data_IF_097166730579
#
_entry.id   IF_097166730579
#
_cell.length_a   1.000
_cell.length_b   1.000
_cell.length_c   1.000
_cell.angle_alpha   90.00
_cell.angle_beta   90.00
_cell.angle_gamma   90.00
#
_symmetry.space_group_name_H-M   'P 1'
#
loop_
_entity.id
_entity.type
_entity.pdbx_description
1 polymer ?
#
# COMPACT_ATOMS: atom_id res chain seq x y z
N UNK A 1 3.43 -10.69 19.23
CA UNK A 1 2.67 -10.38 18.13
C UNK A 1 3.65 -8.93 17.69
N UNK A 2 3.78 -8.41 16.83
CA UNK A 2 4.38 -7.65 15.76
C UNK A 2 3.85 -6.59 15.70
N UNK A 3 3.64 -5.32 16.44
CA UNK A 3 2.42 -3.82 16.01
C UNK A 3 2.31 -3.60 14.44
N UNK A 4 1.50 -3.52 13.90
CA UNK A 4 0.97 -2.87 12.55
C UNK A 4 0.73 -1.17 12.99
N UNK A 5 1.11 -0.41 12.07
CA UNK A 5 0.25 1.16 12.11
C UNK A 5 0.39 1.55 10.52
N UNK A 6 -1.01 2.50 10.51
CA UNK A 6 -0.99 2.60 9.17
C UNK A 6 -0.92 4.45 9.69
N UNK A 7 -0.25 4.89 8.41
CA UNK A 7 -0.37 6.34 8.40
C UNK A 7 -0.71 6.82 6.87
N UNK A 8 -1.61 7.33 6.63
CA UNK A 8 -2.57 8.00 6.02
C UNK A 8 -1.87 9.28 5.25
N UNK A 9 -1.80 10.08 4.36
CA UNK A 9 -1.45 11.23 3.75
C UNK A 9 -3.00 11.74 3.65
N UNK A 10 -3.02 13.47 3.90
CA UNK A 10 -4.26 13.87 3.82
C UNK A 10 -4.60 13.67 1.83
N UNK A 11 -3.67 13.71 0.79
CA UNK A 11 -3.86 13.76 -0.38
C UNK A 11 -4.41 12.25 -0.56
N UNK A 12 -4.09 11.07 -0.22
CA UNK A 12 -4.47 9.99 -0.14
C UNK A 12 -6.04 9.65 0.95
N UNK A 13 -5.74 10.59 2.07
CA UNK A 13 -7.04 10.42 2.67
C UNK A 13 -8.38 11.06 1.64
N UNK A 14 -8.14 11.87 0.97
CA UNK A 14 -9.18 12.18 0.33
C UNK A 14 -9.60 11.77 -1.14
N UNK A 15 -8.91 10.70 -1.80
CA UNK A 15 -9.53 9.53 -2.43
C UNK A 15 -10.78 9.16 -1.57
N UNK A 16 -10.97 8.83 -0.09
CA UNK A 16 -11.74 8.70 0.35
C UNK A 16 -12.41 6.92 0.35
N UNK A 17 -11.43 6.69 0.40
CA UNK A 17 -11.18 4.73 0.31
C UNK A 17 -11.67 4.25 1.59
N UNK A 18 -12.83 3.42 1.80
CA UNK A 18 -13.27 3.13 3.22
C UNK A 18 -12.06 2.29 3.84
N UNK A 19 -12.34 2.18 5.07
CA UNK A 19 -10.88 1.68 5.79
C UNK A 19 -10.75 -0.02 5.70
N UNK A 20 -11.95 -0.49 5.20
CA UNK A 20 -11.68 -1.79 4.84
C UNK A 20 -10.84 -2.13 3.08
N UNK A 21 -11.11 -0.96 2.64
CA UNK A 21 -9.88 -1.05 1.62
C UNK A 21 -8.91 -0.36 1.49
N UNK A 22 -8.42 0.16 2.55
CA UNK A 22 -6.84 0.65 3.33
C UNK A 22 -6.57 -0.42 3.99
N UNK A 23 -7.37 -1.28 4.67
CA UNK A 23 -6.49 -2.05 5.34
C UNK A 23 -6.54 -3.65 4.17
N UNK A 24 -7.21 -3.66 2.89
CA UNK A 24 -7.04 -4.87 2.16
C UNK A 24 -5.40 -4.63 1.52
N UNK A 25 -5.13 -2.69 1.16
CA UNK A 25 -4.21 -2.81 0.61
C UNK A 25 -2.78 -2.86 1.07
N UNK A 26 -3.26 -2.21 2.98
CA UNK A 26 -2.13 -2.53 3.92
C UNK A 26 -1.96 -3.98 4.07
N UNK A 27 -2.70 -5.05 4.03
CA UNK A 27 -2.44 -6.62 3.92
C UNK A 27 -1.56 -6.97 2.70
N UNK A 28 -2.02 -6.26 1.20
CA UNK A 28 -0.98 -6.95 0.13
C UNK A 28 0.45 -6.32 0.00
N UNK A 29 0.48 -5.32 0.49
CA UNK A 29 1.76 -4.32 0.94
C UNK A 29 2.65 -5.36 2.07
N UNK A 30 1.76 -5.78 3.00
CA UNK A 30 2.48 -6.50 3.54
C UNK A 30 2.85 -7.76 3.26
N UNK A 31 2.17 -8.50 2.83
CA UNK A 31 2.03 -10.04 2.22
C UNK A 31 3.72 -10.12 1.57
N UNK A 32 4.07 -8.79 0.35
CA UNK A 32 5.17 -8.26 -0.13
C UNK A 32 6.35 -7.94 0.45
N UNK A 33 6.30 -7.84 1.95
CA UNK A 33 7.31 -7.05 2.46
C UNK A 33 8.42 -7.91 2.66
N UNK A 34 9.07 -8.12 1.90
CA UNK A 34 10.69 -8.68 2.82
C UNK A 34 11.71 -8.48 3.43
N UNK A 35 11.93 -8.50 4.49
CA UNK A 35 12.80 -7.91 5.45
C UNK A 35 14.45 -7.56 4.85
N UNK A 36 14.69 -8.31 4.05
CA UNK A 36 15.98 -8.20 3.37
C UNK A 36 16.12 -7.59 1.89
N UNK A 37 14.68 -7.15 1.37
CA UNK A 37 14.88 -6.65 0.09
C UNK A 37 14.13 -5.36 -0.05
N UNK A 38 14.44 -4.50 -1.32
CA UNK A 38 13.69 -3.48 -1.59
C UNK A 38 12.65 -3.62 -2.00
N UNK A 39 11.68 -4.74 -1.47
CA UNK A 39 10.01 -4.77 -1.99
C UNK A 39 9.26 -4.34 -0.97
N UNK A 40 10.00 -3.30 0.16
CA UNK A 40 9.19 -2.09 0.76
C UNK A 40 8.47 -1.72 0.44
N UNK A 41 8.27 -1.29 -1.20
CA UNK A 41 7.63 -0.32 -1.79
C UNK A 41 6.80 -0.75 -2.95
N UNK A 42 5.33 -1.01 -2.46
CA UNK A 42 4.17 -1.16 -3.42
C UNK A 42 3.58 -0.17 -4.26
N UNK A 43 3.31 -0.22 -4.94
CA UNK A 43 2.44 0.41 -6.12
C UNK A 43 1.02 -0.15 -6.65
N UNK A 44 -0.19 0.78 -6.36
CA UNK A 44 -1.14 0.69 -6.39
C UNK A 44 -2.25 1.55 -7.81
N UNK A 45 -2.38 1.11 -9.06
CA UNK A 45 -2.86 1.82 -10.03
C UNK A 45 -3.97 1.46 -10.49
N UNK A 46 -4.86 1.87 -11.38
CA UNK A 46 -5.95 1.70 -12.06
C UNK A 46 -5.75 0.59 -12.98
N UNK A 47 -6.21 -0.20 -13.08
CA UNK A 47 -6.42 -1.38 -14.19
C UNK A 47 -7.54 -1.35 -14.93
N UNK A 48 -8.00 -2.15 -15.77
CA UNK A 48 -8.58 -2.23 -16.99
C UNK A 48 -9.71 -2.93 -15.78
N UNK A 49 -11.34 -2.52 -16.18
CA UNK A 49 -12.14 -3.07 -15.66
C UNK A 49 -12.36 -3.13 -14.41
N UNK A 50 -12.29 -2.43 -13.35
CA UNK A 50 -12.47 -1.84 -12.21
C UNK A 50 -11.56 -2.60 -11.55
N UNK A 51 -10.86 -3.35 -12.15
CA UNK A 51 -9.29 -3.97 -11.00
C UNK A 51 -7.93 -3.00 -10.81
N UNK A 52 -7.69 -3.50 -9.78
CA UNK A 52 -6.11 -2.62 -9.69
C UNK A 52 -5.26 -3.57 -10.16
N UNK A 53 -4.45 -2.77 -10.36
CA UNK A 53 -3.22 -3.58 -10.63
C UNK A 53 -1.98 -3.25 -9.48
N UNK A 54 -1.71 -3.94 -8.86
CA UNK A 54 -0.52 -3.60 -7.85
C UNK A 54 1.17 -4.53 -8.15
N UNK A 55 1.89 -3.53 -8.44
CA UNK A 55 3.57 -3.70 -8.70
C UNK A 55 4.31 -3.00 -7.73
N UNK A 56 5.94 -3.14 -7.52
CA UNK A 56 6.50 -3.16 -6.99
C UNK A 56 7.12 -2.14 -6.92
N UNK A 57 7.77 -1.05 -6.39
CA UNK A 57 8.72 -0.45 -7.09
C UNK A 57 9.50 0.05 -8.15
N UNK A 58 9.43 -1.07 -9.09
CA UNK A 58 10.47 -1.22 -10.28
C UNK A 58 9.10 -0.77 -11.22
N UNK A 59 7.78 -1.33 -11.06
CA UNK A 59 6.43 -1.23 -11.45
C UNK A 59 6.35 -2.60 -12.60
N UNK A 60 6.71 -3.28 -11.56
CA UNK A 60 6.64 -5.12 -12.28
C UNK A 60 5.66 -5.68 -11.49
N UNK A 61 4.44 -5.86 -12.34
CA UNK A 61 3.64 -6.52 -11.99
C UNK A 61 3.41 -7.71 -11.59
N UNK A 62 2.64 -7.62 -9.89
CA UNK A 62 2.82 -8.95 -9.07
C UNK A 62 1.85 -9.46 -9.10
N UNK A 63 1.52 -10.54 -9.16
CA UNK A 63 -0.12 -11.38 -9.63
C UNK A 63 -0.51 -11.06 -8.58
N UNK A 64 -1.25 -10.38 -8.18
CA UNK A 64 -2.82 -10.26 -6.97
C UNK A 64 -4.05 -10.22 -6.99
N UNK A 65 -4.79 -11.40 -6.11
CA UNK A 65 -6.09 -10.90 -6.42
C UNK A 65 -6.41 -10.18 -6.23
N UNK A 66 -7.70 -9.30 -7.78
CA UNK A 66 -7.71 -8.28 -7.61
C UNK A 66 -8.78 -7.61 -6.61
N UNK A 67 -8.19 -6.93 -6.04
CA UNK A 67 -9.03 -5.79 -5.12
C UNK A 67 -9.32 -4.72 -5.93
N UNK A 68 -10.64 -5.02 -5.27
CA UNK A 68 -11.75 -4.26 -5.87
C UNK A 68 -12.24 -3.14 -5.16
N UNK A 69 -12.16 -1.53 -5.65
CA UNK A 69 -12.19 -0.80 -5.15
C UNK A 69 -13.54 0.01 -5.35
N UNK A 70 -14.02 0.46 -4.61
CA UNK A 70 -15.34 0.81 -4.94
C UNK A 70 -15.67 2.40 -5.76
N UNK A 71 -14.18 3.44 -5.91
CA UNK A 71 -13.84 3.91 -6.17
C UNK A 71 -12.90 4.34 -7.41
N UNK A 72 -13.23 4.84 -8.61
CA UNK A 72 -12.18 5.37 -9.21
C UNK A 72 -10.86 5.98 -8.58
N UNK A 73 -9.48 5.13 -9.52
CA UNK A 73 -8.27 5.60 -9.19
C UNK A 73 -8.17 6.48 -10.14
N UNK A 74 -8.13 7.80 -9.89
CA UNK A 74 -6.99 8.85 -11.42
C UNK A 74 -5.95 9.29 -11.28
N UNK A 75 -5.09 8.56 -9.61
CA UNK A 75 -3.99 8.37 -9.78
C UNK A 75 -3.49 6.94 -9.45
N UNK A 76 -2.08 6.79 -9.22
CA UNK A 76 -1.51 5.65 -8.47
C UNK A 76 -1.04 6.03 -7.06
N UNK A 77 -1.24 5.20 -6.39
CA UNK A 77 -1.15 5.20 -4.83
C UNK A 77 0.33 4.71 -4.66
N UNK A 78 1.06 5.21 -3.74
CA UNK A 78 2.41 4.53 -3.46
C UNK A 78 2.07 3.97 -1.62
N UNK A 79 2.66 2.95 -1.35
CA UNK A 79 2.05 2.25 -0.11
C UNK A 79 3.81 1.46 0.64
N UNK A 80 4.04 1.91 1.48
CA UNK A 80 5.49 2.45 1.94
C UNK A 80 5.35 1.00 2.89
N UNK A 81 6.53 0.32 3.37
CA UNK A 81 6.26 -0.64 4.78
C UNK A 81 7.47 -0.18 5.29
N UNK A 82 7.56 0.17 6.34
CA UNK A 82 8.76 0.58 7.22
C UNK A 82 9.00 -0.12 8.07
N UNK A 83 9.78 -0.67 8.63
CA UNK A 83 10.23 -1.95 9.64
C UNK A 83 11.20 -1.25 10.36
N UNK A 84 10.68 -0.80 11.99
CA UNK A 84 11.82 -0.48 12.89
C UNK A 84 12.15 -2.05 13.66
N UNK A 85 11.89 -2.89 13.23
CA UNK A 85 12.57 -4.31 14.33
C UNK A 85 11.15 -4.49 15.19
N UNK A 86 11.26 -5.80 16.11
CA UNK A 86 10.54 -6.71 17.23
C UNK A 86 10.59 -5.82 17.92
N UNK A 87 11.67 -5.36 18.59
CA UNK A 87 11.64 -4.37 19.83
C UNK A 87 11.17 -2.66 19.65
N UNK A 88 10.66 -2.25 18.54
CA UNK A 88 10.52 -0.91 18.16
C UNK A 88 9.24 -0.49 19.11
N UNK A 89 9.13 0.45 19.33
CA UNK A 89 7.70 1.06 19.94
C UNK A 89 6.57 1.20 18.42
N UNK A 90 7.18 1.76 17.12
CA UNK A 90 6.76 1.67 16.13
C UNK A 90 6.46 0.41 15.39
N UNK A 91 7.25 -0.38 15.57
CA UNK A 91 7.09 -1.70 15.04
C UNK A 91 7.31 -1.84 13.73
N UNK A 92 5.84 -2.12 12.73
CA UNK A 92 5.73 -1.81 11.41
C UNK A 92 4.95 -0.81 10.97
N UNK A 93 5.08 0.30 10.41
CA UNK A 93 4.68 1.39 9.70
C UNK A 93 4.26 1.24 8.31
N UNK A 94 3.10 1.02 7.64
CA UNK A 94 2.69 1.69 6.17
C UNK A 94 2.34 2.72 6.29
N UNK A 95 3.04 3.25 5.46
CA UNK A 95 2.04 4.86 4.91
C UNK A 95 2.02 4.15 3.45
N UNK A 96 0.71 5.54 3.26
CA UNK A 96 -0.24 5.15 2.15
C UNK A 96 -0.41 6.92 1.71
N UNK A 97 0.47 6.75 0.47
CA UNK A 97 0.00 8.31 0.11
C UNK A 97 0.41 8.69 -1.55
N UNK A 98 0.02 9.43 -2.18
CA UNK A 98 0.30 9.52 -3.72
C UNK A 98 1.64 10.08 -4.15
N UNK A 99 2.03 9.72 -5.25
CA UNK A 99 3.67 10.48 -5.36
C UNK A 99 3.62 11.62 -5.60
N UNK A 100 3.02 12.61 -5.62
CA UNK A 100 3.35 14.01 -5.16
C UNK A 100 3.87 14.31 -3.87
N UNK A 101 3.19 13.11 -3.06
CA UNK A 101 3.32 13.76 -0.98
C UNK A 101 4.64 12.74 -0.90
N UNK A 102 5.41 12.28 -1.38
CA UNK A 102 6.72 11.57 -1.38
C UNK A 102 7.59 12.07 -1.40
#
# INVERSE_FOLDING_TARGET
MIRVTFNETDGFLAKGLQPKEISELGKAALERFDYDSSNYFTIVRKGNKDKLIVTDGNYEEVDYSPISLKQDLNEDFWIIVDNYGLNSPEGIIINFLLPREY
#
